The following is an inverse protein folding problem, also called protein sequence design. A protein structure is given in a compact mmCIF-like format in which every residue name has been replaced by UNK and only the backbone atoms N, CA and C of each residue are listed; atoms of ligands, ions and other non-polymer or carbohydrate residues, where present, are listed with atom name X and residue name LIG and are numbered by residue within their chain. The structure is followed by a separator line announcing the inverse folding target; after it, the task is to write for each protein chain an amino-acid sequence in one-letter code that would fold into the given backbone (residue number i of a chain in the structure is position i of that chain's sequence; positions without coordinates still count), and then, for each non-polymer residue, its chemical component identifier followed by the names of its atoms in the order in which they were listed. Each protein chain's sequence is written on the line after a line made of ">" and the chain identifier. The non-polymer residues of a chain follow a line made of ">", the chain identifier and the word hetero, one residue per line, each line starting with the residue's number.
data_IF_058144740959
#
_entry.id   IF_058144740959
#
_cell.length_a   1.000
_cell.length_b   1.000
_cell.length_c   1.000
_cell.angle_alpha   90.00
_cell.angle_beta   90.00
_cell.angle_gamma   90.00
#
_symmetry.space_group_name_H-M   'P 1'
#
loop_
_entity.id
_entity.type
_entity.pdbx_description
1 polymer ?
#
# COMPACT_ATOMS: atom_id res chain seq x y z
N UNK A 1 -18.58 -4.84 28.51
CA UNK A 1 -19.52 -5.47 27.57
C UNK A 1 -20.71 -4.70 27.33
N UNK A 2 -20.97 -3.74 28.30
CA UNK A 2 -22.33 -2.99 28.36
C UNK A 2 -21.70 -2.04 27.59
N UNK A 3 -20.12 -1.40 27.78
CA UNK A 3 -19.90 -0.44 26.74
C UNK A 3 -19.80 -0.75 25.01
N UNK A 4 -19.71 -2.31 24.86
CA UNK A 4 -19.66 -2.52 23.82
C UNK A 4 -21.20 -2.87 23.43
N UNK A 5 -21.98 -2.85 23.75
CA UNK A 5 -23.30 -3.30 23.57
C UNK A 5 -23.94 -1.94 23.28
N UNK A 6 -23.36 -1.03 24.26
CA UNK A 6 -24.16 0.59 23.52
C UNK A 6 -23.27 0.98 22.56
N UNK A 7 -22.37 0.64 22.31
CA UNK A 7 -21.66 0.96 21.03
C UNK A 7 -22.14 0.51 19.61
N UNK A 8 -22.36 -1.28 19.81
CA UNK A 8 -22.93 -1.47 18.66
C UNK A 8 -24.47 -1.19 18.46
N UNK A 9 -25.34 -0.77 19.94
CA UNK A 9 -26.72 -0.61 19.28
C UNK A 9 -26.61 0.58 18.55
N UNK A 10 -25.62 1.99 18.78
CA UNK A 10 -25.73 3.31 18.12
C UNK A 10 -24.93 3.12 16.63
N UNK A 11 -23.93 2.56 16.81
CA UNK A 11 -22.77 2.93 15.14
C UNK A 11 -23.86 1.56 14.35
N UNK A 12 -24.16 0.65 14.63
CA UNK A 12 -24.82 -0.91 14.28
C UNK A 12 -23.23 -1.43 13.34
N UNK A 13 -22.58 -1.27 14.14
CA UNK A 13 -20.92 -1.79 13.59
C UNK A 13 -20.14 -2.61 14.71
N UNK A 14 -19.10 -3.14 14.76
CA UNK A 14 -18.11 -3.14 15.73
C UNK A 14 -16.91 -2.18 15.93
N UNK A 15 -16.20 -2.20 17.07
CA UNK A 15 -15.16 -1.03 17.16
C UNK A 15 -14.00 -1.33 15.80
N UNK A 16 -13.32 0.03 15.06
CA UNK A 16 -12.28 0.13 14.48
C UNK A 16 -11.12 -0.03 14.63
N UNK A 17 -9.83 -0.17 14.10
CA UNK A 17 -8.68 -0.08 14.86
C UNK A 17 -8.54 1.80 15.19
N UNK A 18 -8.04 1.85 15.99
CA UNK A 18 -7.99 3.25 16.56
C UNK A 18 -9.00 3.89 17.14
N UNK A 19 -10.42 3.30 17.51
CA UNK A 19 -11.28 3.43 19.05
C UNK A 19 -10.87 2.76 20.39
N UNK A 20 -9.50 3.04 19.94
CA UNK A 20 -8.78 2.61 21.00
C UNK A 20 -9.17 1.72 22.11
N UNK A 21 -10.03 1.63 23.16
CA UNK A 21 -10.03 0.49 24.15
C UNK A 21 -11.08 -0.43 24.06
N UNK A 22 -11.97 -0.23 23.29
CA UNK A 22 -12.68 -1.24 22.70
C UNK A 22 -12.19 -2.19 21.45
N UNK A 23 -11.75 -1.63 20.59
CA UNK A 23 -10.77 -2.50 19.64
C UNK A 23 -10.03 -3.44 20.13
N UNK A 24 -9.46 -3.10 21.15
CA UNK A 24 -8.73 -4.16 21.84
C UNK A 24 -8.77 -5.35 21.96
N UNK A 25 -9.70 -4.65 23.18
CA UNK A 25 -11.17 -5.70 23.72
C UNK A 25 -11.46 -6.85 22.80
N UNK A 26 -11.94 -5.99 21.97
CA UNK A 26 -12.88 -6.96 20.73
C UNK A 26 -11.67 -7.60 20.26
N UNK A 27 -10.55 -7.66 20.18
CA UNK A 27 -9.85 -8.80 19.59
C UNK A 27 -8.97 -9.32 20.01
N UNK A 28 -9.12 -9.32 21.44
CA UNK A 28 -8.86 -9.87 22.68
C UNK A 28 -9.66 -11.13 23.11
N UNK A 29 -10.76 -10.73 22.32
CA UNK A 29 -12.34 -12.12 22.64
C UNK A 29 -11.96 -12.95 21.66
N UNK A 30 -11.57 -12.29 20.17
CA UNK A 30 -11.28 -12.91 18.92
C UNK A 30 -10.04 -13.92 18.89
N UNK A 31 -9.43 -13.67 19.31
CA UNK A 31 -7.93 -14.79 19.92
C UNK A 31 -8.04 -15.24 21.14
N UNK A 32 -8.99 -14.72 21.91
CA UNK A 32 -9.11 -16.30 23.21
C UNK A 32 -10.37 -17.30 22.49
N UNK A 33 -11.37 -16.72 21.62
CA UNK A 33 -12.37 -17.52 20.92
C UNK A 33 -11.15 -18.26 20.29
N UNK A 34 -10.52 -17.99 19.36
CA UNK A 34 -9.45 -18.63 18.23
C UNK A 34 -8.63 -19.99 19.08
N UNK A 35 -8.14 -19.49 19.88
CA UNK A 35 -7.56 -20.29 20.79
C UNK A 35 -8.33 -21.39 21.65
N UNK A 36 -9.51 -21.47 22.12
CA UNK A 36 -10.27 -22.25 22.75
C UNK A 36 -10.55 -21.78 24.29
N UNK A 37 -10.02 -20.49 24.39
CA UNK A 37 -9.84 -20.20 26.08
C UNK A 37 -10.79 -19.19 26.33
N UNK A 38 -12.01 -19.20 25.21
CA UNK A 38 -13.27 -18.38 25.51
C UNK A 38 -14.52 -18.94 25.98
N UNK A 39 -15.06 -19.16 27.27
CA UNK A 39 -15.89 -19.61 27.39
C UNK A 39 -17.29 -19.48 27.00
N UNK A 40 -18.11 -20.18 26.79
CA UNK A 40 -19.40 -20.47 26.07
C UNK A 40 -20.40 -19.43 26.02
N UNK A 41 -20.51 -19.31 27.83
CA UNK A 41 -21.38 -17.99 27.82
C UNK A 41 -21.00 -16.50 27.50
N UNK A 42 -19.62 -16.21 27.16
CA UNK A 42 -18.85 -14.84 27.15
C UNK A 42 -19.12 -14.99 25.57
N UNK A 43 -18.93 -16.36 24.58
CA UNK A 43 -19.73 -16.34 23.40
C UNK A 43 -21.09 -15.83 23.61
N UNK A 44 -21.74 -16.65 24.04
CA UNK A 44 -23.14 -16.51 23.54
C UNK A 44 -23.95 -15.05 24.25
N UNK A 45 -22.83 -14.39 25.14
CA UNK A 45 -23.30 -12.63 25.47
C UNK A 45 -22.78 -11.97 24.45
N UNK A 46 -21.91 -12.40 23.74
CA UNK A 46 -21.14 -11.55 22.43
C UNK A 46 -22.16 -11.60 21.08
N UNK A 47 -22.54 -13.12 20.62
CA UNK A 47 -23.77 -13.36 19.47
C UNK A 47 -24.95 -12.88 19.97
N UNK A 48 -25.24 -12.77 21.43
CA UNK A 48 -26.23 -11.85 20.93
C UNK A 48 -26.70 -10.42 20.53
N UNK A 49 -25.71 -9.78 21.24
CA UNK A 49 -25.06 -8.21 20.69
C UNK A 49 -24.80 -8.19 19.30
N UNK A 50 -24.78 -9.68 18.56
CA UNK A 50 -24.43 -9.20 16.96
C UNK A 50 -23.19 -9.09 16.79
N UNK A 51 -22.48 -9.50 17.52
CA UNK A 51 -20.47 -9.03 17.63
C UNK A 51 -20.15 -9.96 16.32
N UNK A 52 -19.60 -9.31 15.32
CA UNK A 52 -18.77 -10.64 13.98
C UNK A 52 -17.42 -10.59 14.80
N UNK A 53 -17.52 -11.72 14.92
CA UNK A 53 -16.36 -12.70 15.09
C UNK A 53 -14.97 -12.26 14.02
N UNK A 54 -15.81 -12.28 12.82
CA UNK A 54 -14.82 -12.01 12.06
C UNK A 54 -14.17 -10.54 11.51
N UNK A 55 -13.28 -10.32 11.32
CA UNK A 55 -12.97 -8.94 10.51
C UNK A 55 -13.22 -8.63 8.99
N UNK A 56 -14.22 -7.58 8.65
CA UNK A 56 -14.45 -7.20 7.28
C UNK A 56 -13.21 -6.80 6.73
N UNK A 57 -12.51 -7.61 6.75
CA UNK A 57 -10.79 -7.03 5.71
C UNK A 57 -10.96 -6.68 4.19
N UNK A 58 -11.99 -6.47 3.26
CA UNK A 58 -12.17 -5.97 2.53
C UNK A 58 -12.94 -4.78 2.66
N UNK A 59 -13.89 -4.84 3.69
CA UNK A 59 -14.51 -3.44 3.75
C UNK A 59 -13.71 -2.17 4.58
N UNK A 60 -12.33 -2.96 5.15
CA UNK A 60 -11.70 -2.15 5.72
C UNK A 60 -10.40 -1.98 4.83
N UNK A 61 -10.23 -2.83 4.22
CA UNK A 61 -9.02 -1.85 2.36
C UNK A 61 -9.94 -0.93 1.84
N UNK A 62 -11.20 -1.28 1.60
CA UNK A 62 -11.49 -0.14 0.51
C UNK A 62 -11.86 1.34 1.25
N UNK A 63 -11.86 1.43 2.66
CA UNK A 63 -12.14 2.45 3.60
C UNK A 63 -10.46 3.51 3.34
N UNK A 64 -9.85 2.39 3.28
CA UNK A 64 -8.06 2.79 3.89
C UNK A 64 -8.09 2.94 2.42
N UNK A 65 -8.24 2.82 1.09
CA UNK A 65 -8.51 3.05 -0.14
C UNK A 65 -9.09 4.61 -0.50
N UNK A 66 -9.90 4.68 -0.24
CA UNK A 66 -10.84 5.87 -0.68
C UNK A 66 -10.01 6.75 0.38
N UNK A 67 -9.44 7.04 2.06
CA UNK A 67 -8.79 7.63 2.51
C UNK A 67 -7.51 8.11 1.60
N UNK A 68 -6.98 7.19 1.04
CA UNK A 68 -5.49 7.53 0.37
C UNK A 68 -5.95 8.57 -0.88
N UNK A 69 -7.22 7.84 -2.11
CA UNK A 69 -7.63 8.99 -2.55
C UNK A 69 -7.81 10.33 -2.42
N UNK A 70 -8.53 10.23 -1.21
CA UNK A 70 -8.81 12.02 -0.76
C UNK A 70 -7.87 12.42 -0.90
N UNK A 71 -6.96 11.78 0.18
CA UNK A 71 -5.02 12.00 0.36
C UNK A 71 -4.52 12.53 -1.14
N UNK A 72 -4.22 11.82 -1.95
CA UNK A 72 -4.11 12.10 -3.34
C UNK A 72 -4.88 13.55 -4.35
N UNK A 73 -5.81 13.22 -3.90
CA UNK A 73 -6.77 14.64 -4.17
C UNK A 73 -6.50 16.26 -3.69
N UNK A 74 -6.28 15.96 -2.61
CA UNK A 74 -5.09 17.36 -1.91
C UNK A 74 -4.34 17.37 -2.20
N UNK A 75 -3.46 16.87 -2.01
CA UNK A 75 -2.17 16.99 -1.92
C UNK A 75 -1.31 16.78 -3.42
N UNK A 76 -1.79 16.28 -3.87
CA UNK A 76 -1.50 15.71 -5.64
C UNK A 76 -0.40 14.73 -5.62
N UNK A 77 0.06 14.10 -4.30
CA UNK A 77 1.19 12.87 -4.82
C UNK A 77 0.58 11.80 -3.65
N UNK A 78 0.76 10.45 -3.65
CA UNK A 78 0.43 9.31 -2.62
C UNK A 78 1.23 9.55 -1.26
N UNK A 79 0.85 9.14 -0.17
CA UNK A 79 1.09 8.98 0.93
C UNK A 79 2.66 8.40 0.81
N UNK A 80 2.92 9.15 1.82
CA UNK A 80 4.49 8.54 1.73
C UNK A 80 4.63 7.99 3.32
N UNK A 81 5.83 6.91 3.64
CA UNK A 81 5.69 6.16 4.59
C UNK A 81 5.76 7.17 6.04
N UNK A 82 6.66 8.27 5.51
CA UNK A 82 6.20 9.17 6.74
C UNK A 82 5.13 9.85 7.32
N UNK A 83 4.15 10.07 6.21
CA UNK A 83 3.04 10.68 6.42
C UNK A 83 1.97 9.99 7.10
N UNK A 84 2.37 9.10 8.03
CA UNK A 84 1.34 8.49 9.33
C UNK A 84 0.81 7.06 9.10
N UNK A 85 -0.52 7.01 9.08
CA UNK A 85 -0.93 5.84 9.02
C UNK A 85 -1.35 5.75 7.68
N UNK A 86 -1.58 6.72 6.56
CA UNK A 86 -2.04 6.30 4.96
C UNK A 86 -0.42 6.01 4.55
N UNK A 87 0.37 6.69 4.66
CA UNK A 87 1.50 6.25 4.41
C UNK A 87 2.48 4.87 4.70
N UNK A 88 2.15 4.42 5.88
CA UNK A 88 2.28 2.95 6.24
C UNK A 88 1.23 2.17 5.80
N UNK A 89 0.23 2.29 5.61
CA UNK A 89 -0.47 1.30 4.81
C UNK A 89 0.02 1.24 3.00
N UNK A 90 -0.17 2.40 2.60
CA UNK A 90 0.34 2.24 1.06
C UNK A 90 1.61 1.59 0.71
N UNK A 91 2.63 1.45 2.02
CA UNK A 91 4.01 0.68 1.72
C UNK A 91 3.61 -0.69 2.12
N UNK A 92 2.59 -0.95 3.06
CA UNK A 92 1.94 -2.43 3.66
C UNK A 92 1.34 -3.07 1.77
N UNK A 93 0.50 -2.20 1.04
CA UNK A 93 0.46 -3.03 -0.04
C UNK A 93 1.51 -3.16 -1.10
N UNK A 94 2.37 -2.52 -1.02
CA UNK A 94 3.75 -2.38 -2.12
C UNK A 94 4.04 -3.61 -1.49
N UNK A 95 4.57 -4.33 -0.28
CA UNK A 95 5.28 -4.94 0.13
C UNK A 95 4.28 -6.48 -0.34
N UNK A 96 2.82 -6.44 -0.05
CA UNK A 96 1.88 -7.19 -0.33
C UNK A 96 2.05 -7.25 -1.86
N UNK A 97 2.77 -6.68 -2.65
CA UNK A 97 2.26 -7.11 -4.20
C UNK A 97 3.44 -8.02 -4.36
N UNK A 98 5.03 -7.16 -3.71
CA UNK A 98 6.19 -7.68 -4.32
C UNK A 98 5.63 -9.25 -3.94
N UNK A 99 5.25 -9.54 -2.74
CA UNK A 99 4.95 -10.82 -1.64
C UNK A 99 3.98 -11.56 -2.45
N UNK A 100 3.33 -11.32 -3.66
CA UNK A 100 2.45 -11.81 -4.44
C UNK A 100 1.38 -12.46 -3.65
N UNK A 101 1.05 -11.62 -2.48
CA UNK A 101 -0.55 -11.71 -1.15
C UNK A 101 -1.71 -11.15 -1.75
N UNK A 102 -0.83 -10.09 -2.18
CA UNK A 102 -2.04 -8.55 -2.68
C UNK A 102 -3.27 -9.54 -4.00
N UNK A 103 -4.29 -9.36 -3.68
CA UNK A 103 -5.55 -10.10 -4.98
C UNK A 103 -5.34 -9.37 -5.81
N UNK A 104 -5.06 -9.80 -7.03
CA UNK A 104 -5.48 -9.46 -8.34
C UNK A 104 -6.17 -8.16 -8.83
N UNK A 105 -7.62 -7.83 -7.87
CA UNK A 105 -8.82 -7.03 -8.05
C UNK A 105 -7.97 -6.02 -7.67
N UNK A 106 -7.64 -5.94 -6.10
CA UNK A 106 -6.97 -4.82 -4.89
C UNK A 106 -5.77 -3.87 -5.83
N UNK A 107 -4.76 -4.68 -6.66
CA UNK A 107 -4.09 -4.92 -8.05
C UNK A 107 -4.65 -3.77 -8.96
N UNK A 108 -5.59 -4.29 -9.61
CA UNK A 108 -6.39 -3.16 -10.58
C UNK A 108 -7.01 -2.51 -10.32
N UNK A 109 -7.33 -2.20 -8.93
CA UNK A 109 -8.25 -0.88 -8.72
C UNK A 109 -7.23 0.24 -8.12
N UNK A 110 -5.54 -0.23 -7.79
CA UNK A 110 -4.72 0.99 -7.72
C UNK A 110 -4.29 1.13 -8.86
N UNK A 111 -4.06 0.45 -9.76
CA UNK A 111 -3.10 0.79 -10.98
C UNK A 111 -4.38 1.56 -11.83
N UNK A 112 -5.73 1.08 -11.92
CA UNK A 112 -6.54 2.64 -12.37
C UNK A 112 -6.51 3.71 -11.95
N UNK A 113 -6.40 3.87 -10.72
CA UNK A 113 -6.36 5.15 -9.92
C UNK A 113 -4.60 6.05 -10.50
N UNK A 114 -3.63 5.14 -10.89
CA UNK A 114 -2.12 5.21 -11.14
C UNK A 114 -1.42 5.54 -10.02
N UNK A 115 -1.75 4.48 -8.88
CA UNK A 115 -0.61 4.05 -7.91
C UNK A 115 0.11 3.89 -8.39
N UNK A 116 1.44 4.11 -7.67
CA UNK A 116 2.85 4.17 -7.47
C UNK A 116 3.55 3.01 -6.86
N UNK A 117 3.59 2.19 -7.31
CA UNK A 117 3.81 0.83 -6.84
C UNK A 117 5.76 0.74 -5.93
N UNK A 118 5.99 1.56 -6.62
CA UNK A 118 7.48 1.75 -5.95
C UNK A 118 7.56 3.63 -5.72
N UNK A 119 8.54 3.64 -4.50
CA UNK A 119 9.14 5.06 -3.84
C UNK A 119 9.34 5.71 -4.84
N UNK A 120 8.75 7.02 -4.90
CA UNK A 120 9.49 7.72 -5.55
C UNK A 120 10.70 8.62 -5.22
N UNK A 121 11.01 8.84 -4.29
CA UNK A 121 12.57 9.35 -3.74
C UNK A 121 13.42 8.54 -4.44
N UNK A 122 13.54 6.97 -4.16
CA UNK A 122 14.69 6.35 -4.69
C UNK A 122 15.01 6.28 -5.95
N UNK A 123 13.41 6.13 -6.94
CA UNK A 123 13.70 6.60 -8.49
C UNK A 123 14.04 7.61 -9.15
N UNK A 124 13.88 9.05 -7.91
CA UNK A 124 14.15 10.47 -8.38
C UNK A 124 15.61 10.53 -8.05
N UNK A 125 16.01 9.72 -7.19
CA UNK A 125 17.33 9.85 -6.89
C UNK A 125 18.61 9.44 -7.65
N UNK A 126 17.95 7.88 -8.52
CA UNK A 126 18.36 6.78 -9.15
C UNK A 126 18.04 7.88 -10.83
N UNK A 127 17.65 8.56 -11.20
CA UNK A 127 17.45 9.55 -12.19
C UNK A 127 17.88 10.58 -12.05
N UNK A 128 17.91 11.35 -11.46
CA UNK A 128 19.28 12.59 -11.07
C UNK A 128 20.58 12.09 -11.15
N UNK A 129 20.74 10.69 -10.21
CA UNK A 129 22.17 10.08 -10.92
C UNK A 129 22.49 9.58 -12.28
N UNK A 130 20.95 9.58 -13.88
CA UNK A 130 21.59 9.28 -14.61
C UNK A 130 21.77 10.70 -15.47
N UNK A 131 21.04 11.50 -15.44
CA UNK A 131 20.58 12.68 -15.72
C UNK A 131 22.57 13.41 -15.42
N UNK A 132 23.04 12.89 -14.12
CA UNK A 132 24.34 13.80 -13.99
C UNK A 132 25.23 13.23 -14.87
N UNK A 133 25.21 11.82 -14.58
CA UNK A 133 26.12 10.39 -15.64
C UNK A 133 26.19 10.79 -16.65
N UNK A 134 25.02 11.12 -17.63
CA UNK A 134 25.01 11.67 -19.12
C UNK A 134 25.37 12.68 -19.39
N UNK A 135 25.18 14.23 -18.56
CA UNK A 135 25.85 15.14 -18.56
C UNK A 135 27.44 14.75 -18.45
N UNK A 136 27.94 14.16 -17.28
CA UNK A 136 29.47 14.19 -17.95
C UNK A 136 30.12 13.03 -18.61
N UNK A 137 29.63 11.77 -18.84
CA UNK A 137 30.39 10.71 -19.22
C UNK A 137 30.01 10.86 -21.10
N UNK A 138 28.78 11.78 -21.73
CA UNK A 138 28.50 11.77 -22.36
C UNK A 138 28.13 10.28 -23.33
N UNK A 139 27.50 9.58 -22.54
CA UNK A 139 26.80 8.34 -22.85
C UNK A 139 26.16 7.51 -21.82
N UNK A 140 25.31 6.94 -22.00
CA UNK A 140 24.52 5.93 -21.01
C UNK A 140 25.18 4.91 -19.70
N UNK A 141 24.61 4.83 -19.22
CA UNK A 141 25.35 3.61 -17.86
C UNK A 141 25.20 2.35 -18.49
N UNK A 142 25.68 1.48 -18.32
CA UNK A 142 25.82 0.01 -18.71
C UNK A 142 26.18 -0.68 -17.53
N UNK A 143 26.32 -1.90 -17.69
CA UNK A 143 26.60 -3.18 -16.48
C UNK A 143 27.68 -2.47 -15.62
N UNK A 144 28.75 -1.51 -16.19
CA UNK A 144 29.86 -1.40 -15.81
C UNK A 144 29.78 -0.92 -14.33
N UNK A 145 28.56 0.20 -14.62
CA UNK A 145 28.45 0.99 -13.28
C UNK A 145 27.33 0.41 -12.26
N UNK A 146 27.23 -1.23 -12.38
CA UNK A 146 26.80 -1.54 -11.21
C UNK A 146 25.00 -1.48 -10.93
N UNK A 147 24.82 -0.73 -9.83
CA UNK A 147 24.22 0.06 -9.34
C UNK A 147 23.11 0.62 -10.71
N UNK A 148 23.55 2.07 -10.86
CA UNK A 148 22.82 2.69 -11.78
C UNK A 148 22.79 1.86 -13.56
N UNK A 149 23.85 0.86 -13.72
CA UNK A 149 23.74 0.44 -14.71
C UNK A 149 22.30 -0.52 -14.70
N UNK A 150 21.90 -1.28 -13.25
CA UNK A 150 20.95 -2.44 -13.27
C UNK A 150 19.78 -1.65 -13.20
N UNK A 151 19.83 -0.34 -12.51
CA UNK A 151 18.60 0.53 -12.21
C UNK A 151 17.93 0.38 -14.15
N UNK A 152 18.74 0.91 -14.84
CA UNK A 152 18.66 1.44 -16.11
C UNK A 152 18.30 0.44 -17.27
N UNK A 153 18.21 -0.99 -16.24
CA UNK A 153 18.02 -2.32 -17.22
C UNK A 153 16.79 -2.84 -16.77
N UNK A 154 16.20 -2.53 -15.22
CA UNK A 154 14.93 -2.71 -14.63
C UNK A 154 14.50 -1.88 -15.65
N UNK A 155 14.37 -0.14 -15.98
CA UNK A 155 13.40 0.44 -16.24
C UNK A 155 13.17 0.02 -17.67
N UNK A 156 14.11 -0.02 -18.75
CA UNK A 156 14.03 -1.12 -19.61
C UNK A 156 13.17 -2.27 -19.73
N UNK A 157 13.11 -3.17 -19.16
CA UNK A 157 12.37 -4.37 -18.98
C UNK A 157 10.62 -3.52 -18.35
N UNK A 158 10.82 -2.88 -17.51
CA UNK A 158 9.40 -2.49 -17.02
C UNK A 158 8.51 -1.92 -18.00
N UNK A 159 9.37 -1.30 -19.32
CA UNK A 159 8.77 -0.42 -20.28
C UNK A 159 8.10 -1.35 -20.94
N UNK A 160 9.18 -2.75 -21.42
CA UNK A 160 8.61 -4.03 -21.75
C UNK A 160 7.75 -4.30 -21.51
N UNK A 161 7.15 -4.47 -20.30
CA UNK A 161 5.98 -5.14 -19.67
C UNK A 161 4.80 -4.31 -19.60
N UNK A 162 5.11 -3.28 -20.08
CA UNK A 162 3.50 -2.10 -19.13
C UNK A 162 3.92 -1.46 -17.64
N UNK A 163 4.54 -1.90 -17.01
CA UNK A 163 4.95 -1.97 -15.64
C UNK A 163 5.46 -0.37 -15.34
N UNK A 164 6.12 0.42 -16.24
CA UNK A 164 6.37 1.91 -16.00
C UNK A 164 5.20 2.81 -16.45
N UNK A 165 4.91 3.85 -14.85
CA UNK A 165 4.14 4.94 -14.64
C UNK A 165 4.52 5.63 -16.03
N UNK A 166 3.14 6.43 -16.90
CA UNK A 166 3.22 7.15 -17.86
C UNK A 166 4.24 8.52 -17.02
N UNK A 167 4.49 8.92 -16.25
CA UNK A 167 4.63 9.87 -15.37
C UNK A 167 6.68 9.88 -16.05
N UNK A 168 7.11 8.51 -15.18
CA UNK A 168 8.21 7.96 -15.50
C UNK A 168 9.21 7.91 -16.95
N UNK A 169 8.51 7.02 -17.67
CA UNK A 169 8.29 7.59 -18.88
C UNK A 169 8.61 8.64 -19.36
N UNK A 170 7.98 9.73 -19.48
CA UNK A 170 7.93 11.12 -19.54
C UNK A 170 9.17 11.73 -19.01
N UNK A 171 9.69 11.58 -17.89
CA UNK A 171 10.96 11.71 -17.52
C UNK A 171 12.23 11.69 -18.43
N UNK A 172 12.18 9.57 -18.20
CA UNK A 172 12.97 9.34 -18.81
C UNK A 172 13.67 9.75 -20.95
N UNK A 173 11.95 9.91 -21.35
CA UNK A 173 11.53 10.54 -23.10
C UNK A 173 12.27 12.06 -22.96
N UNK A 174 12.19 12.75 -21.98
CA UNK A 174 12.69 13.83 -21.92
C UNK A 174 14.47 14.37 -21.88
N UNK A 175 14.78 13.25 -21.31
CA UNK A 175 16.34 12.92 -21.28
C UNK A 175 16.73 12.60 -22.36
N UNK A 176 15.91 11.88 -23.42
CA UNK A 176 16.75 11.09 -24.47
C UNK A 176 17.41 9.48 -24.00
N UNK A 177 16.57 8.92 -22.57
CA UNK A 177 17.03 7.73 -22.65
C UNK A 177 16.88 6.70 -23.65
N UNK A 178 17.90 5.78 -23.98
CA UNK A 178 17.15 4.53 -24.98
C UNK A 178 16.73 3.68 -23.91
N UNK A 179 15.98 3.35 -24.88
CA UNK A 179 14.99 1.67 -24.57
C UNK A 179 15.52 0.71 -24.86
N UNK A 180 16.17 0.96 -25.94
CA UNK A 180 16.65 -0.33 -26.55
C UNK A 180 18.45 -0.01 -26.51
N UNK A 181 18.97 -1.06 -25.90
CA UNK A 181 20.31 -1.10 -25.93
C UNK A 181 21.00 -1.19 -28.17
N UNK A 182 21.46 -0.74 -28.52
CA UNK A 182 21.90 -0.56 -30.18
C UNK A 182 23.47 -1.40 -30.03
#
# INVERSE_FOLDING_TARGET
>A
FEELKAFMAVEHRCPKRGENKLNIWCNTQRQARKKGLLSEERTRLLDSIGFRWEQDLDSLWTENWQQVLAYYRKHEHWPKSQEGRLGAWCNTQRRSRKQGVLSLVRIRQMDVEGFTWTVDEKWQENYEMLKRFYTENQRWPTARENKLGSWCFVQRRSMKKGELSPERRELLDRIGFPWSLK
#
